data_IF_207735299336
#
_entry.id   IF_207735299336
#
_cell.length_a   1.000
_cell.length_b   1.000
_cell.length_c   1.000
_cell.angle_alpha   90.00
_cell.angle_beta   90.00
_cell.angle_gamma   90.00
#
_symmetry.space_group_name_H-M   'P 1'
#
loop_
_entity.id
_entity.type
_entity.pdbx_description
1 polymer ?
#
# COMPACT_ATOMS: atom_id res chain seq x y z
N UNK A 1 -9.08 7.22 -5.56
CA UNK A 1 -8.70 5.77 -5.61
C UNK A 1 -9.07 4.91 -4.53
N UNK A 2 -10.48 3.96 -4.66
CA UNK A 2 -10.99 3.25 -3.30
C UNK A 2 -9.51 2.88 -2.59
N UNK A 3 -9.97 2.69 -1.19
CA UNK A 3 -9.29 1.66 0.19
C UNK A 3 -8.91 0.43 -0.70
N UNK A 4 -7.68 -0.02 -0.45
CA UNK A 4 -7.78 -1.63 -0.44
C UNK A 4 -8.26 -2.13 0.57
N UNK A 5 -8.99 -3.79 -0.23
CA UNK A 5 -9.96 -4.67 1.02
C UNK A 5 -8.97 -5.87 1.37
N UNK A 6 -8.81 -6.49 1.80
CA UNK A 6 -8.70 -7.54 2.64
C UNK A 6 -9.34 -8.28 2.86
N UNK A 7 -9.55 -9.75 2.80
CA UNK A 7 -10.35 -10.85 3.17
C UNK A 7 -9.82 -11.83 3.91
N UNK A 8 -9.92 -11.82 5.45
CA UNK A 8 -9.05 -12.87 5.94
C UNK A 8 -10.46 -13.58 7.37
N UNK A 9 -10.70 -14.60 6.76
CA UNK A 9 -11.12 -15.52 7.95
C UNK A 9 -12.91 -14.86 7.66
N UNK A 10 -13.11 -14.64 6.19
CA UNK A 10 -14.61 -14.45 6.56
C UNK A 10 -15.11 -12.66 6.56
N UNK A 11 -13.73 -12.14 7.22
CA UNK A 11 -13.96 -11.03 7.60
C UNK A 11 -13.34 -9.87 6.60
N UNK A 12 -14.07 -8.56 6.12
CA UNK A 12 -12.62 -8.04 5.41
C UNK A 12 -12.37 -6.74 6.56
N UNK A 13 -11.47 -6.41 5.91
CA UNK A 13 -10.29 -5.49 6.89
C UNK A 13 -9.62 -4.30 5.92
N UNK A 14 -9.44 -3.10 6.34
CA UNK A 14 -9.20 -2.16 5.88
C UNK A 14 -7.57 -1.47 6.44
N UNK A 15 -6.58 -1.37 5.44
CA UNK A 15 -5.48 -0.52 5.83
C UNK A 15 -5.55 0.59 6.58
N UNK A 16 -4.88 0.84 8.10
CA UNK A 16 -4.32 2.24 8.58
C UNK A 16 -3.69 3.11 7.84
N UNK A 17 -3.94 4.69 8.30
CA UNK A 17 -3.65 5.35 7.50
C UNK A 17 -1.64 5.39 7.46
N UNK A 18 -1.21 5.35 6.17
CA UNK A 18 -0.10 4.74 6.16
C UNK A 18 0.99 5.83 6.64
N UNK A 19 2.33 5.68 7.33
CA UNK A 19 2.96 6.48 7.48
C UNK A 19 4.13 6.51 6.38
N UNK A 20 5.00 7.58 6.80
CA UNK A 20 6.58 7.64 5.96
C UNK A 20 7.27 6.23 5.79
N UNK A 21 7.37 5.35 7.12
CA UNK A 21 7.74 4.78 6.55
C UNK A 21 7.17 3.48 5.56
N UNK A 22 6.10 3.43 5.71
CA UNK A 22 5.24 2.32 4.51
C UNK A 22 5.58 3.27 3.51
N UNK A 23 5.57 4.37 3.21
CA UNK A 23 6.06 4.47 2.21
C UNK A 23 7.47 4.42 1.11
N UNK A 24 8.21 4.70 2.32
CA UNK A 24 9.24 4.48 2.08
C UNK A 24 9.95 2.92 1.50
N UNK A 25 9.54 2.01 2.31
CA UNK A 25 9.29 0.77 1.77
C UNK A 25 8.60 0.51 1.00
N UNK A 26 7.31 1.04 0.14
CA UNK A 26 6.71 0.78 -0.71
C UNK A 26 7.58 1.15 -1.99
N UNK A 27 8.47 2.23 -1.87
CA UNK A 27 9.75 3.19 -3.53
C UNK A 27 10.73 1.79 -3.02
N UNK A 28 11.08 1.72 -2.33
CA UNK A 28 12.34 1.11 -2.05
C UNK A 28 12.17 0.19 -2.83
N UNK A 29 11.19 -0.94 -2.45
CA UNK A 29 10.80 -2.15 -3.39
C UNK A 29 10.55 -1.54 -4.62
N UNK A 30 9.63 -0.83 -5.19
CA UNK A 30 8.89 -0.52 -6.57
C UNK A 30 10.37 -0.21 -7.36
N UNK A 31 11.06 0.37 -6.86
CA UNK A 31 12.26 1.55 -7.69
C UNK A 31 13.40 0.19 -7.86
N UNK A 32 13.92 -0.41 -6.89
CA UNK A 32 14.56 -1.76 -7.08
C UNK A 32 14.83 -2.73 -8.50
N UNK A 33 16.04 -2.61 -8.74
CA UNK A 33 16.25 -3.25 -9.81
C UNK A 33 15.67 -5.01 -9.00
N UNK A 34 15.14 -5.86 -10.05
CA UNK A 34 14.46 -6.99 -9.81
C UNK A 34 15.25 -8.21 -10.70
N UNK A 35 15.91 -7.84 -11.57
CA UNK A 35 16.64 -9.39 -12.57
C UNK A 35 17.10 -10.23 -11.52
N UNK A 36 17.66 -10.38 -10.54
CA UNK A 36 18.18 -10.97 -10.30
C UNK A 36 17.38 -11.67 -8.79
N UNK A 37 16.03 -11.60 -8.28
CA UNK A 37 15.34 -11.61 -7.85
C UNK A 37 14.81 -12.90 -8.37
N UNK A 38 14.61 -14.40 -7.73
CA UNK A 38 13.71 -15.22 -8.13
C UNK A 38 12.33 -15.36 -7.49
N UNK A 39 11.35 -16.10 -8.00
CA UNK A 39 9.73 -15.72 -8.02
C UNK A 39 9.45 -15.93 -6.26
N UNK A 40 10.14 -17.26 -5.63
CA UNK A 40 9.74 -17.34 -4.24
C UNK A 40 10.07 -15.47 -3.21
N UNK A 41 11.12 -15.70 -3.40
CA UNK A 41 11.74 -13.93 -2.65
C UNK A 41 11.15 -13.01 -3.13
N UNK A 42 10.37 -12.80 -4.72
CA UNK A 42 9.51 -11.77 -5.13
C UNK A 42 8.13 -11.89 -4.42
N UNK A 43 7.30 -12.87 -4.30
CA UNK A 43 6.30 -13.52 -3.30
C UNK A 43 6.74 -12.78 -2.21
N UNK A 44 7.68 -13.31 -1.61
CA UNK A 44 7.58 -13.14 -0.04
C UNK A 44 8.05 -11.48 0.21
N UNK A 45 8.21 -10.90 -0.63
CA UNK A 45 8.25 -9.25 -0.26
C UNK A 45 7.16 -8.48 -0.54
N UNK A 46 5.94 -9.42 -1.69
CA UNK A 46 5.36 -9.00 -1.66
C UNK A 46 4.26 -8.65 0.04
N UNK A 47 4.15 -10.28 0.15
CA UNK A 47 3.43 -10.72 1.30
C UNK A 47 3.94 -9.37 2.80
N UNK A 48 5.31 -9.50 3.02
CA UNK A 48 6.24 -8.29 3.80
C UNK A 48 5.47 -7.11 3.51
N UNK A 49 4.88 -6.49 2.27
CA UNK A 49 4.70 -5.14 1.76
C UNK A 49 3.20 -4.53 1.96
N UNK A 50 1.81 -6.24 2.04
CA UNK A 50 0.85 -6.15 2.37
C UNK A 50 0.39 -6.05 3.69
N UNK A 51 1.52 -6.79 4.43
CA UNK A 51 1.53 -6.47 5.84
C UNK A 51 1.77 -5.65 6.64
N UNK A 52 2.77 -4.82 5.65
CA UNK A 52 3.39 -3.34 5.92
C UNK A 52 2.36 -2.33 5.75
N UNK A 53 1.34 -2.46 4.71
CA UNK A 53 0.69 -1.95 4.04
C UNK A 53 -0.83 -1.56 4.82
N UNK A 54 -1.17 -2.64 5.38
CA UNK A 54 -2.45 -2.91 5.98
C UNK A 54 -2.05 -2.15 7.63
N UNK A 55 -0.71 -2.39 8.21
CA UNK A 55 -0.84 -1.76 9.37
C UNK A 55 -1.53 -2.34 10.44
N UNK A 56 -2.08 -3.82 10.19
CA UNK A 56 -3.22 -4.07 11.31
C UNK A 56 -2.33 -5.24 11.99
N UNK A 57 -2.63 -5.98 12.68
CA UNK A 57 -1.61 -6.70 13.72
C UNK A 57 -2.45 -7.92 13.60
N UNK A 58 -3.90 -8.00 12.57
CA UNK A 58 -4.37 -9.15 12.26
C UNK A 58 -4.15 -9.43 11.12
N UNK A 59 -3.15 -8.79 10.52
CA UNK A 59 -2.70 -9.05 8.59
C UNK A 59 -0.85 -9.71 9.50
N UNK A 60 -1.00 -10.74 9.14
CA UNK A 60 0.21 -11.54 9.98
C UNK A 60 0.96 -12.33 8.23
N UNK A 61 1.98 -12.48 7.97
CA UNK A 61 2.53 -13.49 7.00
C UNK A 61 1.39 -14.65 6.66
N UNK A 62 1.53 -16.09 7.94
CA UNK A 62 0.28 -16.57 8.20
C UNK A 62 -0.88 -16.57 7.36
N UNK A 63 -1.71 -15.28 8.13
CA UNK A 63 -3.27 -14.74 7.57
C UNK A 63 -2.98 -14.16 6.02
N UNK A 64 -2.08 -14.00 5.67
CA UNK A 64 -1.83 -13.52 4.18
C UNK A 64 -1.67 -15.18 3.23
N UNK A 65 -0.84 -15.91 3.51
CA UNK A 65 -0.93 -16.88 3.25
C UNK A 65 -1.88 -18.19 3.16
N UNK A 66 -2.77 -17.95 4.27
CA UNK A 66 -4.07 -19.14 4.14
C UNK A 66 -5.09 -18.62 3.52
N UNK A 67 -5.45 -16.72 3.47
CA UNK A 67 -6.28 -16.30 3.33
C UNK A 67 -6.39 -15.40 1.68
N UNK A 68 -5.21 -15.48 1.46
CA UNK A 68 -5.21 -14.66 0.37
C UNK A 68 -4.44 -15.32 -1.01
N UNK A 69 -5.56 -15.43 -1.76
CA UNK A 69 -5.20 -16.41 -3.25
C UNK A 69 -3.99 -15.70 -4.29
N UNK A 70 -2.98 -16.75 -4.34
CA UNK A 70 -1.90 -16.40 -5.19
C UNK A 70 -1.82 -15.43 -6.33
N UNK A 71 -2.83 -15.59 -6.94
CA UNK A 71 -3.11 -14.60 -7.72
C UNK A 71 -3.51 -13.03 -7.73
N UNK A 72 -4.04 -13.12 -6.43
CA UNK A 72 -4.31 -11.58 -6.28
C UNK A 72 -2.98 -10.88 -5.04
N UNK A 73 -1.93 -11.85 -4.57
CA UNK A 73 -0.53 -11.04 -4.00
C UNK A 73 -0.40 -10.08 -4.98
N UNK A 74 0.01 -9.67 -5.67
CA UNK A 74 1.03 -9.01 -6.89
C UNK A 74 -0.12 -7.91 -7.04
N UNK A 75 -1.65 -8.15 -7.41
CA UNK A 75 -2.49 -6.93 -7.45
C UNK A 75 -2.43 -6.03 -6.14
N UNK A 76 -2.94 -6.98 -5.23
CA UNK A 76 -3.24 -6.53 -3.79
C UNK A 76 -2.23 -5.19 -3.57
N UNK A 77 -1.01 -5.75 -3.66
CA UNK A 77 0.27 -4.81 -3.53
C UNK A 77 0.31 -3.52 -4.11
N UNK A 78 0.05 -3.87 -5.26
CA UNK A 78 0.01 -2.64 -6.16
C UNK A 78 -1.40 -1.82 -5.84
N UNK A 79 -2.29 -1.95 -5.79
CA UNK A 79 -3.56 -1.61 -4.98
C UNK A 79 -3.32 -0.73 -4.02
N UNK A 80 -2.38 -1.20 -2.87
CA UNK A 80 -1.65 -0.48 -1.84
C UNK A 80 -1.05 0.53 -2.35
N UNK A 81 0.16 0.02 -3.08
CA UNK A 81 0.93 1.65 -3.50
C UNK A 81 0.05 2.66 -3.89
N UNK A 82 -0.67 2.13 -5.13
CA UNK A 82 -1.72 3.27 -6.06
C UNK A 82 -2.33 4.15 -4.65
N UNK A 83 -2.67 3.29 -4.09
CA UNK A 83 -3.44 3.72 -2.62
C UNK A 83 -2.79 5.18 -1.93
N UNK A 84 -1.58 4.51 -1.63
CA UNK A 84 -0.82 4.98 -0.62
C UNK A 84 -0.35 6.66 -1.46
N UNK A 85 -0.27 6.36 -3.26
CA UNK A 85 0.57 7.66 -3.95
C UNK A 85 -0.74 8.59 -3.68
N UNK A 86 -2.13 8.34 -3.67
CA UNK A 86 -2.77 8.92 -4.10
C UNK A 86 -3.13 9.76 -2.65
N UNK A 87 -2.57 9.44 -1.38
CA UNK A 87 -2.92 9.63 -0.37
C UNK A 87 -1.56 10.77 -0.14
N UNK A 88 -0.39 10.88 -0.49
CA UNK A 88 0.70 11.89 -0.26
C UNK A 88 0.48 12.90 -1.26
N UNK A 89 -0.50 13.22 -1.74
CA UNK A 89 -1.07 14.33 -2.80
C UNK A 89 -2.00 14.72 -2.36
N UNK A 90 -3.25 14.31 -2.06
CA UNK A 90 -4.71 13.97 -1.11
C UNK A 90 -4.66 15.40 -0.80
N UNK A 91 -3.63 15.71 -0.10
CA UNK A 91 -3.58 17.05 1.11
C UNK A 91 -2.91 18.73 0.07
N UNK A 92 -2.66 18.26 -0.60
CA UNK A 92 -1.72 19.71 -1.86
C UNK A 92 -3.49 20.04 -2.34
N UNK A 93 -4.35 19.09 -2.73
CA UNK A 93 -5.35 19.36 -3.51
C UNK A 93 -6.54 20.65 -2.85
N UNK A 94 -6.11 20.28 -1.38
CA UNK A 94 -7.19 20.89 -0.47
C UNK A 94 -6.48 22.25 0.38
N UNK A 95 -5.94 22.64 -0.60
CA UNK A 95 -5.31 24.24 0.08
C UNK A 95 -5.57 24.80 -0.62
N UNK A 96 -6.79 25.98 -0.16
CA UNK A 96 -7.52 26.57 -0.84
C UNK A 96 -6.12 27.57 -1.75
N UNK A 97 -6.88 28.18 -2.95
CA UNK A 97 -6.03 28.86 -3.49
C UNK A 97 -5.99 29.87 -2.73
N UNK A 98 -5.44 30.49 -1.56
CA UNK A 98 -5.61 31.51 -0.89
C UNK A 98 -5.64 32.90 -1.96
N UNK A 99 -6.94 33.22 -1.94
CA UNK A 99 -7.46 34.37 -2.41
C UNK A 99 -5.76 35.54 -2.41
N UNK A 100 -5.11 35.63 -3.63
CA UNK A 100 -4.14 36.63 -3.59
C UNK A 100 -5.19 37.50 -4.57
N UNK A 101 -5.79 38.32 -3.36
CA UNK A 101 -6.18 39.43 -3.95
C UNK A 101 -5.53 40.80 -4.56
N UNK A 102 -6.24 40.95 -5.53
CA UNK A 102 -5.77 42.19 -6.12
C UNK A 102 -5.62 43.35 -5.05
N UNK A 103 -4.27 43.44 -4.81
CA UNK A 103 -3.65 44.54 -4.33
C UNK A 103 -3.20 45.98 -5.39
N UNK A 104 -3.79 46.59 -4.89
CA UNK A 104 -3.74 48.27 -5.84
C UNK A 104 -2.97 48.27 -7.00
#
# INVERSE_FOLDING_TARGET
MDTPKLHIAGREITPNPPKMKVWREFLAFFDADKQDMNLEDFLDAHVRLIILGFGREEVTKESVEENVDVADIVPLTRSLFRWIQSLTFSKLVNLPNGETGKEA
#
